data_IF_293650850772
#
_entry.id   IF_293650850772
#
_cell.length_a   1.000
_cell.length_b   1.000
_cell.length_c   1.000
_cell.angle_alpha   90.00
_cell.angle_beta   90.00
_cell.angle_gamma   90.00
#
_symmetry.space_group_name_H-M   'P 1'
#
loop_
_entity.id
_entity.type
_entity.pdbx_description
1 polymer ?
#
# COMPACT_ATOMS: atom_id res chain seq x y z
N UNK A 1 -21.21 -7.06 18.86
CA UNK A 1 -19.69 -7.67 19.18
C UNK A 1 -19.13 -7.97 21.07
N UNK A 2 -19.16 -8.76 21.43
CA UNK A 2 -18.24 -8.82 23.06
C UNK A 2 -16.78 -8.96 23.11
N UNK A 3 -16.16 -8.56 23.59
CA UNK A 3 -14.75 -9.41 23.79
C UNK A 3 -14.52 -9.37 25.42
N UNK A 4 -14.06 -10.59 25.61
CA UNK A 4 -13.82 -10.95 27.50
C UNK A 4 -12.25 -11.31 27.39
N UNK A 5 -11.61 -10.77 28.02
CA UNK A 5 -10.06 -11.12 28.98
C UNK A 5 -10.42 -11.80 30.10
N UNK A 6 -9.84 -12.97 30.09
CA UNK A 6 -10.01 -14.63 30.69
C UNK A 6 -8.30 -14.63 31.70
N UNK A 7 -8.39 -15.82 32.14
CA UNK A 7 -6.93 -15.77 32.75
C UNK A 7 -6.05 -16.58 31.87
N UNK A 8 -6.41 -16.94 30.91
CA UNK A 8 -5.65 -17.75 29.95
C UNK A 8 -5.59 -16.88 28.50
N UNK A 9 -6.14 -15.81 28.38
CA UNK A 9 -6.20 -14.92 27.13
C UNK A 9 -7.21 -13.88 26.85
N UNK A 10 -8.06 -13.94 26.02
CA UNK A 10 -9.55 -13.34 25.55
C UNK A 10 -10.19 -14.08 24.48
N UNK A 11 -11.25 -13.47 24.14
CA UNK A 11 -11.81 -14.25 23.14
C UNK A 11 -13.22 -13.31 23.12
N UNK A 12 -13.90 -13.59 21.72
CA UNK A 12 -15.13 -13.50 21.59
C UNK A 12 -16.55 -13.94 22.14
N UNK A 13 -17.44 -13.06 22.19
CA UNK A 13 -18.46 -13.68 22.97
C UNK A 13 -19.46 -13.37 22.01
N UNK A 14 -20.51 -14.51 21.94
CA UNK A 14 -21.10 -14.21 20.53
C UNK A 14 -22.83 -13.91 21.61
N UNK A 15 -23.21 -14.03 22.44
CA UNK A 15 -24.28 -13.56 23.49
C UNK A 15 -24.13 -12.96 24.68
N UNK A 16 -25.37 -11.85 24.63
CA UNK A 16 -24.95 -11.30 26.11
C UNK A 16 -25.55 -12.34 27.52
N UNK A 17 -26.20 -12.75 26.88
CA UNK A 17 -26.89 -14.26 28.10
C UNK A 17 -25.78 -14.92 28.87
N UNK A 18 -24.86 -14.92 28.12
CA UNK A 18 -23.27 -15.43 28.45
C UNK A 18 -22.52 -14.40 29.51
N UNK A 19 -22.79 -13.59 29.52
CA UNK A 19 -22.33 -12.57 30.10
C UNK A 19 -23.13 -12.27 31.82
N UNK A 20 -24.37 -12.27 31.62
CA UNK A 20 -25.38 -11.97 32.41
C UNK A 20 -25.30 -13.57 33.63
N UNK A 21 -24.82 -14.99 32.90
CA UNK A 21 -25.28 -15.96 33.46
C UNK A 21 -23.75 -16.22 34.12
N UNK A 22 -22.83 -15.24 34.44
CA UNK A 22 -21.93 -15.54 35.07
C UNK A 22 -22.28 -15.82 36.22
N UNK A 23 -21.25 -16.38 37.37
CA UNK A 23 -21.85 -16.47 38.70
C UNK A 23 -21.07 -15.00 39.59
N UNK A 24 -21.33 -14.43 39.49
CA UNK A 24 -20.26 -13.16 40.06
C UNK A 24 -21.21 -11.76 39.16
N UNK A 25 -22.00 -12.30 37.98
CA UNK A 25 -22.62 -10.99 37.09
C UNK A 25 -23.78 -10.15 38.42
N UNK A 26 -23.50 -8.70 38.64
CA UNK A 26 -24.97 -8.62 38.84
C UNK A 26 -25.37 -6.84 38.27
N UNK A 27 -26.23 -7.50 38.12
CA UNK A 27 -27.38 -6.04 37.06
C UNK A 27 -27.25 -4.76 37.73
N UNK A 28 -27.00 -4.57 39.00
CA UNK A 28 -26.64 -3.46 39.32
C UNK A 28 -26.12 -3.17 40.87
N UNK A 29 -24.82 -1.83 40.41
CA UNK A 29 -23.71 -1.78 41.39
C UNK A 29 -23.75 -0.04 41.95
N UNK A 30 -23.80 0.11 43.21
CA UNK A 30 -23.18 1.36 43.71
C UNK A 30 -21.74 1.85 43.42
N UNK A 31 -21.16 2.92 43.58
CA UNK A 31 -20.18 3.89 43.31
C UNK A 31 -19.65 3.70 44.76
N UNK A 32 -20.50 4.37 45.71
CA UNK A 32 -20.33 4.54 47.19
C UNK A 32 -20.34 2.84 48.13
N UNK A 33 -20.62 1.58 47.20
CA UNK A 33 -20.48 0.32 47.82
C UNK A 33 -19.40 -0.39 47.00
N UNK A 34 -19.04 -0.13 45.67
CA UNK A 34 -18.03 -1.06 45.29
C UNK A 34 -17.24 0.00 44.40
N UNK A 35 -15.65 -0.48 44.33
CA UNK A 35 -14.86 -0.16 43.94
C UNK A 35 -14.10 -0.51 42.62
N UNK A 36 -14.12 -0.04 41.42
CA UNK A 36 -13.91 -0.66 40.34
C UNK A 36 -12.35 -1.24 40.80
N UNK A 37 -12.13 -2.60 40.18
CA UNK A 37 -10.50 -3.59 40.30
C UNK A 37 -10.78 -3.16 38.67
N UNK A 38 -10.80 -4.25 37.74
CA UNK A 38 -10.36 -4.06 36.44
C UNK A 38 -11.38 -4.23 35.41
N UNK A 39 -11.40 -3.52 34.11
CA UNK A 39 -12.02 -3.96 33.25
C UNK A 39 -11.99 -5.63 32.74
N UNK A 40 -12.45 -6.47 32.35
CA UNK A 40 -12.99 -7.61 31.48
C UNK A 40 -13.05 -7.82 30.65
N UNK A 41 -13.93 -7.14 29.96
CA UNK A 41 -14.45 -6.98 28.77
C UNK A 41 -14.94 -5.41 28.52
N UNK A 42 -15.57 -5.52 27.04
CA UNK A 42 -16.08 -4.82 25.91
C UNK A 42 -17.12 -5.39 25.01
N UNK A 43 -18.23 -4.60 25.29
CA UNK A 43 -19.16 -4.90 24.20
C UNK A 43 -19.52 -3.22 23.23
N UNK A 44 -20.17 -3.81 22.26
CA UNK A 44 -20.27 -2.80 21.07
C UNK A 44 -21.73 -3.49 20.65
N UNK A 45 -23.06 -3.37 20.43
CA UNK A 45 -24.04 -3.52 19.70
C UNK A 45 -24.41 -2.58 19.30
N UNK A 46 -25.58 -2.88 18.29
CA UNK A 46 -26.62 -2.07 17.77
C UNK A 46 -27.80 -1.65 18.26
N UNK A 47 -28.35 -2.56 19.15
CA UNK A 47 -28.99 -2.23 20.25
C UNK A 47 -28.66 -1.77 21.35
N UNK A 48 -29.98 -1.18 22.54
CA UNK A 48 -29.08 -0.80 23.41
C UNK A 48 -29.21 -1.70 24.89
N UNK A 49 -28.11 -1.52 25.60
CA UNK A 49 -27.95 -2.50 26.78
C UNK A 49 -27.83 -1.30 28.07
N UNK A 50 -28.84 -1.50 29.08
CA UNK A 50 -29.03 -0.37 30.24
C UNK A 50 -28.00 -0.64 30.85
N UNK A 51 -27.41 0.33 31.61
CA UNK A 51 -25.94 0.40 32.27
C UNK A 51 -26.34 -0.40 34.10
N UNK A 52 -25.68 -1.03 34.51
CA UNK A 52 -25.60 -1.76 35.36
C UNK A 52 -25.04 -0.73 36.60
N UNK A 53 -24.59 0.79 36.39
CA UNK A 53 -24.42 1.68 37.38
C UNK A 53 -25.68 2.18 38.36
N UNK A 54 -26.09 1.97 39.21
CA UNK A 54 -27.73 2.44 40.07
C UNK A 54 -27.41 4.53 39.77
N UNK A 55 -26.60 5.28 39.23
CA UNK A 55 -26.79 6.35 39.11
C UNK A 55 -26.91 6.49 37.74
N UNK A 56 -26.68 5.89 36.70
CA UNK A 56 -27.51 5.74 35.30
C UNK A 56 -28.07 4.94 34.72
N UNK A 57 -28.24 3.79 34.94
CA UNK A 57 -29.02 2.76 34.61
C UNK A 57 -29.65 3.47 32.95
N UNK A 58 -28.83 4.27 32.35
CA UNK A 58 -29.37 4.26 30.60
C UNK A 58 -28.87 3.67 30.18
N UNK A 59 -29.84 3.28 28.58
CA UNK A 59 -29.40 1.84 27.59
C UNK A 59 -28.11 2.72 26.74
N UNK A 60 -26.78 1.92 26.65
CA UNK A 60 -26.15 2.41 25.96
C UNK A 60 -25.86 1.06 24.94
N UNK A 61 -25.32 1.95 23.72
CA UNK A 61 -24.92 1.29 22.54
C UNK A 61 -23.67 0.69 22.43
N UNK A 62 -22.22 1.08 23.59
CA UNK A 62 -21.43 0.47 24.00
C UNK A 62 -21.02 0.76 25.38
N UNK A 63 -19.99 -0.18 26.17
CA UNK A 63 -19.35 -0.18 27.57
C UNK A 63 -18.51 -0.98 27.82
N UNK A 64 -18.32 -1.20 28.64
CA UNK A 64 -17.29 -1.95 29.31
C UNK A 64 -17.81 -3.00 30.27
N UNK A 65 -17.27 -4.30 30.87
CA UNK A 65 -17.47 -5.32 31.66
C UNK A 65 -16.63 -5.32 32.38
N UNK A 66 -17.05 -4.38 33.89
CA UNK A 66 -15.96 -4.21 35.19
C UNK A 66 -15.84 -5.18 36.08
N UNK A 67 -14.78 -5.62 37.21
CA UNK A 67 -14.79 -6.43 37.77
C UNK A 67 -14.79 -5.38 38.73
N UNK A 68 -15.02 -5.75 39.97
CA UNK A 68 -15.10 -4.42 41.43
C UNK A 68 -13.83 -5.42 42.20
N UNK A 69 -13.55 -4.76 43.48
CA UNK A 69 -12.37 -5.70 44.61
C UNK A 69 -13.11 -6.66 44.99
N UNK A 70 -14.43 -6.77 45.56
CA UNK A 70 -15.12 -7.93 45.92
C UNK A 70 -15.62 -8.67 44.81
N UNK A 71 -15.00 -8.64 43.75
CA UNK A 71 -15.41 -9.80 42.45
C UNK A 71 -16.30 -9.65 41.72
N UNK A 72 -17.61 -8.29 41.81
CA UNK A 72 -18.78 -8.57 41.77
C UNK A 72 -18.46 -7.83 40.20
N UNK A 73 -18.95 -8.73 39.15
CA UNK A 73 -19.06 -8.60 37.80
C UNK A 73 -20.42 -7.58 36.99
N UNK A 74 -20.19 -6.04 36.26
CA UNK A 74 -21.39 -5.51 35.79
C UNK A 74 -21.07 -5.38 34.50
N UNK A 75 -21.91 -4.56 33.97
CA UNK A 75 -21.80 -3.51 32.67
C UNK A 75 -21.66 -2.05 32.96
N UNK A 76 -20.96 -1.33 32.80
CA UNK A 76 -20.49 0.03 32.48
C UNK A 76 -20.77 0.65 31.51
N UNK A 77 -21.48 1.63 31.08
CA UNK A 77 -21.06 2.20 29.66
C UNK A 77 -20.28 3.23 29.81
N UNK A 78 -19.31 4.00 28.40
CA UNK A 78 -17.97 4.12 28.47
C UNK A 78 -18.78 5.72 29.47
N UNK A 79 -19.65 6.86 28.86
CA UNK A 79 -19.60 7.97 29.31
C UNK A 79 -19.78 8.07 30.82
N UNK A 80 -21.21 7.43 30.96
CA UNK A 80 -20.82 7.22 32.68
C UNK A 80 -20.03 7.00 33.79
N UNK A 81 -19.02 5.77 33.48
CA UNK A 81 -18.47 5.65 33.66
C UNK A 81 -17.02 6.21 34.42
N UNK A 82 -16.41 7.08 33.27
CA UNK A 82 -15.97 8.09 33.25
C UNK A 82 -16.51 9.54 34.13
N UNK A 83 -17.77 10.01 33.60
CA UNK A 83 -18.22 10.83 34.80
C UNK A 83 -18.03 10.41 36.29
N UNK A 84 -18.47 9.24 36.87
CA UNK A 84 -18.69 8.68 38.27
C UNK A 84 -17.92 7.90 38.70
N UNK A 85 -16.56 7.43 38.01
CA UNK A 85 -15.11 6.43 38.53
C UNK A 85 -14.04 7.59 37.86
N UNK A 86 -14.31 8.54 37.20
CA UNK A 86 -13.05 9.54 36.89
C UNK A 86 -12.14 9.08 36.25
N UNK A 87 -10.36 9.32 37.01
CA UNK A 87 -9.71 8.99 35.96
C UNK A 87 -8.93 7.51 35.90
N UNK A 88 -9.83 6.98 37.31
CA UNK A 88 -9.49 5.61 37.76
C UNK A 88 -10.37 4.82 36.37
N UNK A 89 -11.67 4.97 35.88
CA UNK A 89 -11.89 4.43 34.74
C UNK A 89 -11.31 4.81 33.66
N UNK A 90 -11.18 5.91 33.23
CA UNK A 90 -10.00 6.35 32.02
C UNK A 90 -8.98 5.30 31.96
N UNK A 91 -7.92 5.53 33.35
CA UNK A 91 -7.05 4.46 32.63
C UNK A 91 -6.87 3.07 32.65
N UNK A 92 -8.07 2.38 33.50
CA UNK A 92 -8.64 1.30 33.34
C UNK A 92 -8.88 0.61 31.35
N UNK A 93 -9.78 1.94 31.43
CA UNK A 93 -10.07 1.70 29.76
C UNK A 93 -9.26 1.91 28.58
N UNK A 94 -8.05 2.80 28.82
CA UNK A 94 -7.26 2.63 27.98
C UNK A 94 -6.11 1.20 28.13
N UNK A 95 -5.72 0.99 29.25
CA UNK A 95 -4.97 -0.39 29.71
C UNK A 95 -5.61 -1.39 28.69
N UNK A 96 -7.19 -1.39 29.13
CA UNK A 96 -7.50 -2.59 28.07
C UNK A 96 -7.94 -2.21 26.59
N UNK A 97 -8.16 -1.14 26.35
CA UNK A 97 -7.88 -0.65 24.74
C UNK A 97 -6.86 -1.39 24.32
N UNK A 98 -5.64 -1.03 24.92
CA UNK A 98 -4.91 -1.47 24.30
C UNK A 98 -4.34 -2.57 24.28
N UNK A 99 -4.95 -3.14 25.45
CA UNK A 99 -4.88 -4.63 25.28
C UNK A 99 -5.74 -5.67 24.28
N UNK A 100 -6.87 -5.24 23.86
CA UNK A 100 -7.66 -5.35 22.65
C UNK A 100 -7.05 -5.11 21.44
N UNK A 101 -6.86 -4.14 21.44
CA UNK A 101 -5.99 -3.97 19.80
C UNK A 101 -4.61 -5.01 19.65
N UNK A 102 -3.93 -4.82 20.95
CA UNK A 102 -2.54 -5.92 20.87
C UNK A 102 -3.26 -7.12 20.78
N UNK A 103 -4.38 -7.82 21.14
CA UNK A 103 -4.79 -9.02 20.70
C UNK A 103 -5.50 -9.03 19.16
N UNK A 104 -5.81 -8.24 19.04
CA UNK A 104 -6.58 -8.20 17.33
C UNK A 104 -5.51 -8.33 16.88
N UNK A 105 -4.24 -7.36 16.42
CA UNK A 105 -3.38 -7.35 16.07
C UNK A 105 -1.81 -8.95 16.01
N UNK A 106 -2.38 -9.37 16.86
CA UNK A 106 -1.52 -10.69 17.15
C UNK A 106 -2.48 -11.84 16.14
N UNK A 107 -4.05 -11.50 16.18
CA UNK A 107 -4.68 -12.10 15.24
C UNK A 107 -4.31 -12.37 14.32
N UNK A 108 -4.46 -10.90 13.58
CA UNK A 108 -4.63 -10.52 12.19
C UNK A 108 -3.08 -11.02 11.61
N UNK A 109 -2.26 -11.14 12.84
CA UNK A 109 -0.51 -11.36 11.86
C UNK A 109 -0.73 -13.02 12.27
N UNK A 110 -1.06 -14.06 13.12
CA UNK A 110 -1.63 -15.61 12.85
C UNK A 110 -2.66 -15.74 12.01
N UNK A 111 -3.31 -15.13 11.43
CA UNK A 111 -3.88 -15.70 10.45
C UNK A 111 -3.23 -15.18 8.89
N UNK A 112 -2.47 -13.80 8.87
CA UNK A 112 -1.63 -13.74 8.01
C UNK A 112 -0.42 -14.86 8.04
N UNK A 113 -0.14 -15.03 9.15
CA UNK A 113 1.25 -16.38 9.11
C UNK A 113 0.88 -17.63 8.33
N UNK A 114 -0.40 -18.24 8.29
CA UNK A 114 -1.01 -19.41 7.23
C UNK A 114 -1.20 -18.87 6.05
N UNK A 115 -1.31 -17.58 5.59
CA UNK A 115 -1.33 -17.59 4.35
C UNK A 115 0.19 -16.65 3.32
N UNK A 116 1.12 -16.97 4.60
CA UNK A 116 2.67 -16.38 4.05
C UNK A 116 2.72 -17.59 2.96
N UNK A 117 2.64 -18.95 2.58
CA UNK A 117 3.30 -19.90 1.78
C UNK A 117 2.60 -19.60 0.31
N UNK A 118 1.35 -19.18 0.39
CA UNK A 118 0.19 -18.93 -0.46
C UNK A 118 1.18 -17.92 -1.53
N UNK A 119 1.08 -16.87 -0.40
CA UNK A 119 1.76 -15.23 -1.29
C UNK A 119 3.13 -15.99 -1.52
N UNK A 120 3.74 -16.26 -0.72
CA UNK A 120 5.67 -16.71 -1.83
C UNK A 120 5.15 -17.13 -3.21
N UNK A 121 4.69 -18.11 -3.20
CA UNK A 121 4.14 -18.97 -4.32
C UNK A 121 3.79 -17.97 -5.08
N UNK A 122 2.71 -17.51 -4.65
CA UNK A 122 2.08 -16.24 -5.73
C UNK A 122 3.33 -15.00 -6.29
N UNK A 123 4.22 -14.90 -5.57
CA UNK A 123 4.88 -13.43 -5.92
C UNK A 123 6.29 -14.49 -6.79
N UNK A 124 6.87 -15.41 -6.80
CA UNK A 124 7.44 -16.32 -6.90
C UNK A 124 7.52 -16.82 -8.22
N UNK A 125 5.55 -17.32 -8.30
CA UNK A 125 5.38 -17.69 -9.62
C UNK A 125 5.65 -16.46 -10.97
N UNK A 126 6.11 -15.09 -10.81
CA UNK A 126 6.74 -13.87 -11.10
C UNK A 126 7.75 -13.87 -11.63
N UNK A 127 8.82 -14.79 -11.73
CA UNK A 127 9.90 -14.95 -11.55
C UNK A 127 9.80 -16.36 -13.15
N UNK A 128 8.94 -16.89 -12.43
CA UNK A 128 8.52 -18.02 -13.90
C UNK A 128 8.25 -17.53 -15.05
N UNK A 129 7.47 -16.30 -15.36
CA UNK A 129 6.70 -15.92 -15.77
C UNK A 129 7.99 -15.57 -16.75
N UNK A 130 7.58 -15.75 -18.81
CA UNK A 130 8.25 -15.18 -19.66
C UNK A 130 7.70 -14.28 -20.42
N UNK A 131 8.39 -12.81 -20.48
CA UNK A 131 9.33 -12.02 -19.85
C UNK A 131 9.25 -11.99 -18.01
N UNK A 132 10.09 -12.75 -17.37
CA UNK A 132 9.61 -12.57 -15.85
C UNK A 132 10.15 -11.08 -15.03
N UNK A 133 9.75 -10.88 -14.16
CA UNK A 133 9.98 -9.78 -13.07
C UNK A 133 11.16 -8.65 -12.73
N UNK A 134 12.01 -10.27 -12.91
CA UNK A 134 13.78 -9.80 -13.11
C UNK A 134 13.91 -9.46 -14.26
N UNK A 135 13.87 -9.96 -15.10
CA UNK A 135 14.02 -9.10 -16.47
C UNK A 135 13.42 -7.93 -17.37
N UNK A 136 11.95 -8.05 -16.72
CA UNK A 136 11.49 -6.51 -16.67
C UNK A 136 11.83 -5.61 -15.96
N UNK A 137 12.38 -5.45 -15.24
CA UNK A 137 13.02 -4.84 -13.78
C UNK A 137 14.18 -4.41 -14.15
N UNK A 138 14.90 -5.48 -15.06
CA UNK A 138 16.35 -4.73 -15.37
C UNK A 138 16.40 -4.06 -16.81
N UNK A 139 15.04 -4.67 -17.44
CA UNK A 139 15.21 -4.03 -19.01
C UNK A 139 14.36 -2.43 -18.82
N UNK A 140 14.11 -1.73 -17.99
CA UNK A 140 13.53 -0.84 -17.52
C UNK A 140 14.44 0.19 -17.01
N UNK A 141 15.43 -0.25 -16.03
CA UNK A 141 17.02 -0.04 -16.11
C UNK A 141 17.83 0.64 -16.89
N UNK A 142 17.55 -0.69 -17.75
CA UNK A 142 18.70 -0.54 -19.09
C UNK A 142 18.11 0.55 -19.48
N UNK A 143 17.17 0.07 -20.38
CA UNK A 143 16.36 1.58 -21.17
C UNK A 143 16.70 2.67 -20.82
N UNK A 144 16.55 3.27 -19.26
CA UNK A 144 17.03 4.50 -19.13
C UNK A 144 18.08 5.18 -18.84
N UNK A 145 19.08 4.00 -19.39
CA UNK A 145 20.62 4.59 -19.15
C UNK A 145 21.06 4.19 -20.42
N UNK A 146 21.88 5.64 -20.48
CA UNK A 146 22.57 5.54 -21.95
C UNK A 146 24.04 4.45 -22.42
N UNK A 147 24.32 4.10 -21.48
CA UNK A 147 25.57 3.06 -21.57
C UNK A 147 24.74 1.72 -22.50
N UNK A 148 23.19 1.54 -22.44
CA UNK A 148 22.89 0.56 -22.65
C UNK A 148 22.23 0.54 -23.79
N UNK A 149 21.44 1.77 -24.40
CA UNK A 149 20.28 1.87 -25.32
C UNK A 149 20.98 3.69 -26.49
N UNK A 150 22.00 3.68 -25.94
CA UNK A 150 22.81 5.24 -26.75
C UNK A 150 22.08 6.80 -25.57
N UNK A 151 22.87 7.77 -25.54
CA UNK A 151 22.01 8.72 -25.59
C UNK A 151 20.69 9.19 -25.64
N UNK A 152 20.35 9.39 -26.65
CA UNK A 152 19.40 10.32 -27.45
C UNK A 152 17.98 9.27 -26.81
N UNK A 153 18.41 8.14 -27.06
CA UNK A 153 17.39 6.70 -26.38
C UNK A 153 16.81 6.73 -24.77
N UNK A 154 17.77 6.59 -24.13
CA UNK A 154 18.38 7.20 -23.41
C UNK A 154 17.55 8.63 -22.20
N UNK A 155 17.16 9.23 -23.29
CA UNK A 155 16.83 10.92 -22.85
C UNK A 155 15.50 10.91 -23.29
N UNK A 156 14.80 10.51 -24.50
CA UNK A 156 13.69 10.34 -24.78
C UNK A 156 12.95 9.33 -23.82
N UNK A 157 13.18 8.43 -23.79
CA UNK A 157 12.63 7.83 -22.30
C UNK A 157 12.37 7.92 -21.09
N UNK A 158 13.62 8.72 -20.33
CA UNK A 158 13.26 9.67 -19.17
C UNK A 158 12.18 11.09 -19.22
N UNK A 159 12.48 11.43 -20.74
CA UNK A 159 11.04 12.30 -20.87
C UNK A 159 9.92 11.75 -21.01
N UNK A 160 9.56 10.83 -21.56
CA UNK A 160 8.06 10.16 -21.55
C UNK A 160 8.10 9.45 -19.98
N UNK A 161 8.89 9.16 -19.09
CA UNK A 161 8.85 8.96 -17.94
C UNK A 161 8.61 10.25 -17.06
N UNK A 162 9.06 11.21 -17.45
CA UNK A 162 8.56 12.59 -16.66
C UNK A 162 6.98 13.25 -17.64
N UNK A 163 7.22 13.43 -18.50
CA UNK A 163 5.91 14.11 -19.03
C UNK A 163 4.29 12.92 -19.11
N UNK A 164 4.73 11.79 -18.73
CA UNK A 164 3.39 10.60 -19.09
C UNK A 164 2.52 10.85 -20.29
N UNK A 165 2.81 11.27 -21.48
CA UNK A 165 2.14 11.72 -22.57
C UNK A 165 2.20 10.69 -23.48
N UNK A 166 3.37 9.76 -23.41
CA UNK A 166 3.41 8.31 -24.33
C UNK A 166 3.81 8.92 -25.72
N UNK A 167 3.45 10.32 -25.93
CA UNK A 167 4.00 11.03 -27.48
C UNK A 167 5.19 10.99 -27.69
N UNK A 168 5.56 10.57 -28.99
CA UNK A 168 7.27 10.81 -29.02
C UNK A 168 7.11 12.01 -30.32
N UNK A 169 7.82 12.62 -30.14
CA UNK A 169 8.30 14.04 -31.42
C UNK A 169 9.57 14.04 -31.49
N UNK A 170 9.96 14.63 -32.83
CA UNK A 170 11.44 15.11 -33.51
C UNK A 170 10.99 16.37 -34.07
N UNK A 171 12.20 16.91 -33.13
CA UNK A 171 12.27 18.42 -33.49
C UNK A 171 13.68 18.38 -34.37
N UNK A 172 13.14 19.33 -35.65
CA UNK A 172 14.18 19.27 -36.96
C UNK A 172 14.48 20.97 -36.93
N UNK A 173 15.23 21.57 -37.40
CA UNK A 173 15.55 22.97 -38.02
C UNK A 173 15.02 23.28 -39.25
N UNK A 174 13.90 24.18 -39.35
CA UNK A 174 13.35 24.34 -40.56
C UNK A 174 14.39 25.05 -41.85
N UNK A 175 14.53 24.47 -42.60
CA UNK A 175 15.27 25.20 -43.72
C UNK A 175 14.49 25.66 -45.36
N UNK A 176 13.77 25.25 -45.03
CA UNK A 176 12.83 25.65 -45.94
C UNK A 176 12.64 27.47 -45.83
N UNK A 177 13.11 28.30 -46.39
CA UNK A 177 12.86 29.87 -46.23
C UNK A 177 11.46 30.16 -46.34
N UNK A 178 10.74 29.98 -46.64
CA UNK A 178 9.20 30.35 -46.43
C UNK A 178 8.55 29.99 -44.74
N UNK A 179 8.37 28.65 -44.86
CA UNK A 179 7.98 28.54 -43.53
C UNK A 179 8.62 28.75 -42.54
N UNK A 180 9.98 28.99 -42.66
CA UNK A 180 11.18 29.97 -41.48
C UNK A 180 10.32 31.07 -41.38
N UNK A 181 10.08 31.98 -42.36
CA UNK A 181 9.49 33.07 -42.37
C UNK A 181 8.19 33.44 -41.70
N UNK A 182 7.28 31.86 -41.88
CA UNK A 182 6.14 31.97 -40.98
C UNK A 182 6.38 31.86 -39.80
N UNK A 183 7.19 31.29 -39.56
CA UNK A 183 7.43 30.12 -37.93
C UNK A 183 8.10 31.34 -36.95
N UNK A 184 8.76 32.21 -37.76
CA UNK A 184 8.93 33.39 -36.75
C UNK A 184 8.40 34.48 -36.50
N UNK A 185 7.80 34.63 -37.81
CA UNK A 185 6.40 35.62 -37.59
C UNK A 185 5.58 35.27 -36.38
N UNK A 186 5.37 33.92 -36.29
CA UNK A 186 4.37 33.56 -35.12
C UNK A 186 4.86 33.08 -34.21
N UNK A 187 6.10 32.67 -34.13
CA UNK A 187 6.80 32.33 -32.48
C UNK A 187 8.00 33.09 -32.36
N UNK A 188 7.81 33.80 -31.21
CA UNK A 188 8.95 34.76 -30.68
C UNK A 188 10.17 33.75 -29.68
N UNK A 189 9.89 32.70 -29.63
CA UNK A 189 11.06 32.17 -28.86
C UNK A 189 12.20 31.67 -30.16
N UNK A 190 11.26 31.01 -31.30
CA UNK A 190 11.89 30.93 -32.68
C UNK A 190 13.07 32.30 -33.12
N UNK A 191 12.20 33.29 -32.95
CA UNK A 191 12.92 34.76 -33.25
C UNK A 191 13.91 35.00 -32.73
N UNK A 192 13.70 34.95 -31.16
CA UNK A 192 14.43 34.83 -29.96
C UNK A 192 16.44 34.17 -30.22
N UNK A 193 15.95 32.77 -30.32
CA UNK A 193 16.80 31.83 -30.70
C UNK A 193 17.49 31.57 -32.16
N UNK A 194 16.71 32.27 -33.20
CA UNK A 194 17.47 32.66 -34.37
C UNK A 194 17.08 30.86 -35.05
N UNK A 195 16.47 30.16 -34.76
CA UNK A 195 16.46 28.38 -34.94
C UNK A 195 14.72 28.32 -35.08
N UNK A 196 14.65 28.30 -36.53
CA UNK A 196 13.06 28.39 -36.71
C UNK A 196 12.98 26.11 -36.64
N UNK A 197 12.27 25.88 -35.75
CA UNK A 197 12.08 24.38 -35.91
C UNK A 197 10.72 23.89 -35.97
N UNK A 198 10.55 22.60 -36.90
CA UNK A 198 9.16 21.76 -37.15
C UNK A 198 9.47 20.59 -36.06
N UNK A 199 8.12 20.32 -35.17
CA UNK A 199 7.67 19.17 -34.56
C UNK A 199 7.60 18.01 -35.26
N UNK A 200 7.89 17.17 -35.69
CA UNK A 200 6.99 15.79 -36.16
C UNK A 200 6.94 14.86 -35.46
N UNK A 201 5.34 14.23 -35.31
CA UNK A 201 4.93 13.24 -34.51
C UNK A 201 5.45 11.59 -34.98
N UNK A 202 6.38 11.22 -34.42
CA UNK A 202 6.81 9.89 -34.36
C UNK A 202 6.16 8.54 -34.00
N UNK A 203 5.10 9.02 -33.34
CA UNK A 203 3.96 7.98 -32.68
C UNK A 203 3.99 8.20 -31.13
N UNK A 204 3.45 6.67 -30.56
CA UNK A 204 3.00 6.96 -29.26
C UNK A 204 3.40 5.23 -28.62
N UNK A 205 4.43 5.63 -27.40
CA UNK A 205 4.22 4.65 -26.55
C UNK A 205 3.67 4.71 -25.33
N UNK A 206 3.47 3.35 -25.22
CA UNK A 206 1.80 3.13 -24.27
C UNK A 206 2.81 2.57 -23.03
N UNK A 207 1.92 3.05 -22.14
CA UNK A 207 1.98 2.20 -20.21
C UNK A 207 3.27 2.95 -19.83
N UNK A 208 3.46 4.34 -20.08
CA UNK A 208 5.39 4.96 -19.60
C UNK A 208 5.31 5.16 -18.00
N UNK A 209 3.76 4.91 -17.33
CA UNK A 209 3.89 4.67 -15.65
C UNK A 209 4.93 3.68 -15.41
N UNK A 210 5.11 2.60 -16.10
CA UNK A 210 6.19 1.65 -15.45
C UNK A 210 7.53 2.54 -15.53
N UNK A 211 7.76 3.26 -16.10
CA UNK A 211 8.86 3.90 -15.95
C UNK A 211 8.91 4.77 -14.42
N UNK A 212 7.94 5.20 -13.85
CA UNK A 212 8.20 6.20 -12.62
C UNK A 212 9.03 5.52 -11.36
N UNK A 213 9.34 5.87 -10.39
CA UNK A 213 10.25 5.66 -9.46
C UNK A 213 9.05 4.52 -8.32
N UNK A 214 8.42 5.13 -8.20
CA UNK A 214 7.00 4.56 -7.57
C UNK A 214 6.94 3.44 -7.84
N UNK A 215 6.79 3.04 -9.27
CA UNK A 215 6.54 1.91 -9.56
C UNK A 215 7.81 1.08 -10.33
N UNK A 216 8.75 1.18 -9.27
CA UNK A 216 9.78 -0.11 -9.58
C UNK A 216 9.49 -0.93 -9.01
N UNK A 217 9.55 -2.29 -10.25
CA UNK A 217 9.03 -3.59 -10.10
C UNK A 217 9.97 -4.47 -9.18
N UNK A 218 11.45 -4.26 -9.04
CA UNK A 218 12.47 -4.42 -7.92
C UNK A 218 11.90 -4.44 -6.77
N UNK A 219 12.08 -3.33 -6.92
CA UNK A 219 11.43 -2.34 -4.89
C UNK A 219 9.93 -3.06 -4.51
N UNK A 220 9.40 -2.83 -5.22
CA UNK A 220 7.87 -3.28 -4.91
C UNK A 220 8.25 -5.13 -5.16
N UNK A 221 8.75 -6.19 -5.45
CA UNK A 221 9.05 -7.17 -5.46
C UNK A 221 9.33 -7.88 -4.03
N UNK A 222 10.64 -6.83 -3.73
CA UNK A 222 11.49 -7.03 -2.67
C UNK A 222 10.69 -6.85 -1.38
N UNK A 223 9.84 -5.69 -1.20
CA UNK A 223 9.62 -5.18 -0.38
C UNK A 223 8.37 -6.01 0.06
N UNK A 224 7.45 -6.42 -0.91
CA UNK A 224 6.52 -7.44 -0.31
C UNK A 224 6.87 -8.96 0.01
N UNK A 225 8.47 -9.58 -0.61
CA UNK A 225 8.72 -10.86 0.16
C UNK A 225 9.83 -10.29 1.84
N UNK A 226 10.00 -9.50 2.05
CA UNK A 226 10.46 -8.99 3.14
C UNK A 226 9.34 -9.05 4.04
N UNK A 227 8.25 -8.11 4.08
CA UNK A 227 7.28 -8.24 4.58
C UNK A 227 6.17 -9.67 4.95
N UNK A 228 6.28 -10.67 4.04
CA UNK A 228 6.01 -12.04 4.30
C UNK A 228 6.83 -12.79 4.76
N UNK A 229 8.29 -12.23 4.93
CA UNK A 229 9.42 -13.09 5.65
C UNK A 229 8.96 -12.47 6.75
N UNK A 230 8.91 -11.33 7.50
CA UNK A 230 9.08 -10.87 8.57
C UNK A 230 7.48 -11.48 9.64
N UNK A 231 6.42 -11.53 8.76
CA UNK A 231 5.23 -11.70 9.39
C UNK A 231 5.23 -13.35 9.68
N UNK A 232 6.53 -13.98 8.85
CA UNK A 232 6.19 -15.57 9.03
C UNK A 232 7.06 -15.86 10.77
N UNK A 233 8.22 -15.13 10.60
CA UNK A 233 9.32 -15.13 11.68
C UNK A 233 8.99 -14.79 12.69
N UNK A 234 8.29 -13.39 13.03
CA UNK A 234 7.70 -12.95 14.47
C UNK A 234 7.68 -14.05 15.51
N UNK A 235 7.96 -13.96 16.58
CA UNK A 235 7.37 -14.39 18.07
C UNK A 235 6.22 -14.02 18.47
N UNK A 236 4.67 -13.85 18.15
CA UNK A 236 4.00 -12.83 18.62
C UNK A 236 3.84 -13.43 20.38
N UNK A 237 4.29 -14.15 20.92
CA UNK A 237 4.96 -13.95 22.75
C UNK A 237 5.82 -13.31 23.33
N UNK A 238 6.43 -12.87 22.42
CA UNK A 238 8.11 -11.96 22.55
C UNK A 238 8.11 -10.92 22.10
N UNK A 239 7.36 -10.80 21.41
CA UNK A 239 7.73 -9.25 20.29
C UNK A 239 6.70 -8.20 21.54
N UNK A 240 6.72 -7.23 20.59
CA UNK A 240 6.63 -5.41 21.50
C UNK A 240 5.52 -5.19 20.92
N UNK A 241 4.30 -4.68 21.23
CA UNK A 241 3.19 -3.72 20.79
C UNK A 241 3.59 -3.33 19.73
N UNK A 242 4.20 -2.55 19.60
CA UNK A 242 4.39 -1.43 18.43
C UNK A 242 5.11 -2.41 17.01
N UNK A 243 5.73 -3.09 17.31
CA UNK A 243 6.01 -4.14 15.97
C UNK A 243 4.86 -5.08 15.35
N UNK A 244 4.24 -5.82 16.42
CA UNK A 244 2.78 -6.44 15.81
C UNK A 244 1.91 -5.49 15.68
N UNK A 245 1.98 -4.28 15.82
CA UNK A 245 0.76 -3.26 15.17
C UNK A 245 1.43 -3.31 13.50
N UNK A 246 2.30 -2.60 13.50
CA UNK A 246 2.89 -2.40 12.38
C UNK A 246 2.93 -3.81 10.99
N UNK A 247 3.26 -4.91 12.00
CA UNK A 247 3.23 -6.30 10.61
C UNK A 247 1.86 -6.32 10.35
N UNK A 248 0.86 -6.82 11.37
CA UNK A 248 -0.59 -6.76 11.38
C UNK A 248 -1.21 -5.14 10.59
N UNK A 249 -0.72 -4.13 10.47
CA UNK A 249 -0.75 -2.86 9.19
C UNK A 249 -0.48 -3.21 7.77
N UNK A 250 0.87 -3.94 7.98
CA UNK A 250 1.92 -4.67 6.63
C UNK A 250 1.15 -5.92 6.11
N UNK A 251 0.71 -6.89 6.90
CA UNK A 251 -0.70 -8.18 6.32
C UNK A 251 -1.51 -7.63 6.00
N UNK A 252 -2.62 -6.92 6.77
CA UNK A 252 -3.84 -6.61 5.65
C UNK A 252 -3.48 -5.76 4.48
N UNK A 253 -2.01 -5.39 3.70
CA UNK A 253 -2.19 -4.49 2.25
C UNK A 253 -1.54 -5.95 1.79
N UNK A 254 -0.89 -7.22 2.00
CA UNK A 254 0.09 -8.07 1.02
C UNK A 254 -1.28 -8.13 -0.22
N UNK A 255 -1.86 -8.65 0.72
CA UNK A 255 -3.06 -9.14 -1.18
C UNK A 255 -3.16 -8.06 -2.55
N UNK A 256 -3.36 -7.05 -1.54
CA UNK A 256 -3.77 -5.69 -2.73
C UNK A 256 -2.11 -5.33 -3.45
N UNK A 257 -1.01 -5.40 -2.75
CA UNK A 257 0.22 -5.02 -3.36
C UNK A 257 0.90 -6.01 -4.60
N UNK A 258 0.13 -7.65 -3.97
CA UNK A 258 0.21 -8.48 -5.05
C UNK A 258 -0.35 -7.98 -6.09
N UNK A 259 -1.54 -7.97 -6.47
CA UNK A 259 -1.87 -7.75 -7.05
C UNK A 259 -1.81 -6.42 -7.70
N UNK A 260 -1.54 -6.08 -7.47
CA UNK A 260 -0.74 -4.41 -8.27
C UNK A 260 0.22 -4.81 -8.87
N UNK A 261 1.38 -5.55 -8.07
CA UNK A 261 2.33 -5.94 -8.77
C UNK A 261 2.29 -6.80 -9.70
N UNK A 262 1.05 -7.54 -9.55
CA UNK A 262 0.69 -8.89 -10.91
C UNK A 262 0.57 -7.43 -12.29
N UNK A 263 -0.04 -6.79 -11.65
CA UNK A 263 -1.19 -5.87 -12.95
C UNK A 263 0.29 -4.68 -13.67
N UNK A 264 1.30 -4.49 -12.53
CA UNK A 264 2.10 -3.71 -13.40
C UNK A 264 3.60 -4.67 -13.84
N UNK A 265 3.72 -5.47 -13.59
CA UNK A 265 3.99 -6.40 -14.13
C UNK A 265 3.82 -6.85 -15.63
N UNK A 266 2.58 -6.97 -15.62
CA UNK A 266 1.70 -7.12 -17.31
C UNK A 266 1.90 -5.85 -17.98
N UNK A 267 1.49 -4.81 -17.75
CA UNK A 267 1.69 -3.86 -18.03
C UNK A 267 3.28 -3.48 -18.77
N UNK A 268 4.55 -4.09 -17.49
CA UNK A 268 5.79 -3.78 -18.26
C UNK A 268 6.32 -4.43 -19.11
N UNK A 269 5.40 -5.99 -19.25
CA UNK A 269 5.56 -6.43 -20.35
C UNK A 269 5.27 -6.14 -21.51
N UNK A 270 3.93 -5.24 -22.01
CA UNK A 270 3.23 -4.47 -22.95
C UNK A 270 4.31 -3.13 -22.91
N UNK A 271 5.14 -3.00 -22.42
CA UNK A 271 5.76 -1.77 -22.14
C UNK A 271 7.18 -2.02 -23.25
N UNK A 272 7.70 -3.08 -22.71
CA UNK A 272 9.04 -3.67 -22.71
C UNK A 272 8.70 -4.46 -24.55
N UNK A 273 7.87 -4.39 -25.65
CA UNK A 273 7.79 -4.97 -26.64
C UNK A 273 8.52 -3.86 -27.88
N UNK A 274 9.07 -4.60 -29.10
CA UNK A 274 9.33 -3.61 -30.19
C UNK A 274 8.80 -3.33 -30.82
N UNK A 275 6.96 -3.62 -30.85
CA UNK A 275 6.12 -2.80 -31.14
C UNK A 275 6.02 -1.19 -30.48
N UNK A 276 6.04 -1.72 -28.96
CA UNK A 276 5.56 -0.14 -28.28
C UNK A 276 6.58 0.66 -28.15
N UNK A 277 7.98 0.53 -28.13
CA UNK A 277 8.90 1.23 -28.63
C UNK A 277 9.52 1.69 -29.93
N UNK A 278 8.37 1.23 -30.79
CA UNK A 278 9.11 1.41 -32.60
C UNK A 278 8.99 3.30 -32.40
N UNK A 279 8.20 3.92 -31.97
CA UNK A 279 7.70 5.19 -31.77
C UNK A 279 9.46 6.01 -31.60
N UNK A 280 10.46 5.52 -30.73
CA UNK A 280 11.52 6.18 -30.52
C UNK A 280 12.43 5.16 -31.52
N UNK A 281 12.77 4.01 -31.81
CA UNK A 281 13.52 3.76 -33.19
C UNK A 281 13.28 5.13 -34.34
N UNK A 282 11.88 4.78 -34.66
CA UNK A 282 11.44 6.39 -35.48
C UNK A 282 12.01 7.28 -35.57
N UNK A 283 12.24 7.66 -34.27
CA UNK A 283 13.02 9.53 -33.99
C UNK A 283 14.26 9.22 -34.21
N UNK A 284 14.97 8.05 -34.01
CA UNK A 284 16.57 8.04 -33.54
C UNK A 284 16.68 7.68 -35.32
N UNK A 285 16.26 7.23 -36.36
CA UNK A 285 16.40 6.68 -37.61
C UNK A 285 16.04 8.26 -38.23
N UNK A 286 14.99 9.38 -38.22
CA UNK A 286 15.01 10.36 -38.76
C UNK A 286 15.73 11.62 -38.20
N UNK A 287 16.22 11.45 -37.09
CA UNK A 287 16.76 12.50 -36.27
C UNK A 287 18.28 12.95 -37.28
N UNK A 288 18.85 14.39 -37.18
CA UNK A 288 19.61 14.62 -37.65
C UNK A 288 20.91 14.36 -37.43
N UNK A 289 20.68 14.61 -36.06
CA UNK A 289 21.81 14.50 -34.56
C UNK A 289 21.79 13.46 -33.68
N UNK A 290 21.18 11.94 -34.37
CA UNK A 290 21.98 10.89 -34.22
C UNK A 290 22.88 10.06 -34.74
N UNK A 291 23.55 9.25 -34.18
CA UNK A 291 24.65 8.92 -34.13
C UNK A 291 24.39 7.51 -34.61
N UNK A 292 25.33 6.80 -35.62
CA UNK A 292 25.03 5.44 -35.78
C UNK A 292 25.46 4.75 -34.80
N UNK A 293 26.08 4.68 -33.67
CA UNK A 293 25.75 4.36 -32.25
C UNK A 293 25.13 4.31 -31.92
N UNK A 294 24.42 5.45 -31.22
CA UNK A 294 22.95 6.01 -30.55
C UNK A 294 21.87 4.73 -31.49
N UNK A 295 21.57 4.80 -32.71
CA UNK A 295 20.98 3.74 -33.57
C UNK A 295 21.64 2.32 -33.44
N UNK A 296 22.37 1.90 -33.03
CA UNK A 296 22.77 0.65 -33.30
C UNK A 296 22.93 0.19 -32.06
N UNK A 297 23.09 0.68 -30.62
CA UNK A 297 22.49 0.46 -28.94
C UNK A 297 21.58 0.84 -29.34
N UNK A 298 20.49 1.09 -29.32
CA UNK A 298 19.24 1.29 -29.62
C UNK A 298 18.52 -0.21 -30.13
N UNK A 299 18.64 -0.59 -31.28
CA UNK A 299 18.09 -1.52 -31.91
C UNK A 299 18.91 -2.77 -31.35
N UNK A 300 20.11 -2.88 -30.93
CA UNK A 300 20.67 -4.26 -30.01
C UNK A 300 19.63 -4.07 -28.80
N UNK A 301 19.50 -3.19 -28.09
CA UNK A 301 18.45 -3.19 -27.17
C UNK A 301 16.94 -3.96 -27.39
N UNK A 302 16.25 -3.10 -28.33
CA UNK A 302 15.19 -4.07 -28.85
C UNK A 302 15.31 -5.00 -29.35
N UNK A 303 16.48 -5.90 -30.03
CA UNK A 303 16.68 -7.53 -30.15
C UNK A 303 16.54 -7.87 -29.17
N UNK A 304 16.86 -7.61 -28.10
CA UNK A 304 16.52 -8.62 -26.88
C UNK A 304 15.33 -8.49 -26.30
N UNK A 305 14.65 -7.83 -27.07
CA UNK A 305 12.74 -7.65 -26.44
C UNK A 305 11.66 -9.15 -27.16
N UNK A 306 11.11 -9.19 -26.70
CA UNK A 306 10.19 -10.24 -27.08
C UNK A 306 9.29 -8.94 -28.38
N UNK A 307 8.91 -9.57 -29.42
CA UNK A 307 8.42 -9.58 -30.79
C UNK A 307 6.73 -8.35 -29.90
#
# INVERSE_FOLDING_TARGET
>A
MIFVRTATGSHKVDSWDLITSRPNFIDKISKAEHKLSEIIGFYRFKDKIHCGLKGCNQPHQMGYIVRTDDGIETNIGNICGAEEFGVQFKELTEQFDNFMKLETNKMIVSEAKLKCDSWSSTIDSFRKLKPSIDTCAANIEKIQNANYVGRLAATEIRLLAKSQSGIVTLTEIETAKWARSILFATNKYMQESGEATTDYFMGKVSFTHVLLPENNLRERFVSISEDIKAIRQIDLKAANSPTIADLSRRANTIEDRIKQLKLLLHEARKFLTKKNLSAVSSKLKNSSTASESDRAHFESFLNTLSR
#
